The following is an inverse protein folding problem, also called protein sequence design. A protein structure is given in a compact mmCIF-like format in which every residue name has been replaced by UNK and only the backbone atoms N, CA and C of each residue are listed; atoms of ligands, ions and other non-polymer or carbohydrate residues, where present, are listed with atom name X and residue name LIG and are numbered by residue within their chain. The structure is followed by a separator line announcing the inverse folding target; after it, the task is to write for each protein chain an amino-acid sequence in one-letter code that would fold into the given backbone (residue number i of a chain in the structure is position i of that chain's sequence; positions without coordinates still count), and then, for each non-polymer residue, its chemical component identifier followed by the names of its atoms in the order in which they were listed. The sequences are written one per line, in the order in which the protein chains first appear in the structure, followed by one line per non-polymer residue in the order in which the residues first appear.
data_IF_959173571598
#
_entry.id   IF_959173571598
#
_cell.length_a   1.000
_cell.length_b   1.000
_cell.length_c   1.000
_cell.angle_alpha   90.00
_cell.angle_beta   90.00
_cell.angle_gamma   90.00
#
_symmetry.space_group_name_H-M   'P 1'
#
loop_
_entity.id
_entity.type
_entity.pdbx_description
1 polymer ?
#
# COMPACT_ATOMS: atom_id res chain seq x y z
N UNK A 1 -7.42 2.47 -22.75
CA UNK A 1 -6.02 3.14 -21.83
C UNK A 1 -6.25 2.30 -20.72
N UNK A 2 -4.26 2.12 -20.56
CA UNK A 2 -4.56 1.18 -19.33
C UNK A 2 -3.59 1.96 -17.86
N UNK A 3 -4.22 1.88 -16.89
CA UNK A 3 -3.84 2.35 -15.91
C UNK A 3 -3.77 1.75 -14.78
N UNK A 4 -3.07 1.38 -13.38
CA UNK A 4 -2.84 0.92 -12.47
C UNK A 4 -2.55 1.97 -11.49
N UNK A 5 -3.23 1.95 -10.18
CA UNK A 5 -3.44 2.33 -8.92
C UNK A 5 -2.53 1.27 -8.00
N UNK A 6 -1.70 1.44 -6.89
CA UNK A 6 -1.60 0.44 -6.12
C UNK A 6 -1.58 1.11 -4.82
N UNK A 7 -1.99 0.74 -3.77
CA UNK A 7 -1.81 0.91 -2.27
C UNK A 7 -1.49 -0.20 -1.54
N UNK A 8 -0.48 0.00 -0.89
CA UNK A 8 -0.22 -1.66 0.51
C UNK A 8 -0.12 -0.94 1.80
N UNK A 9 -0.47 -1.77 2.70
CA UNK A 9 -0.73 -1.72 4.23
C UNK A 9 0.84 -2.84 4.28
N UNK A 10 1.16 -2.82 5.67
CA UNK A 10 2.72 -3.18 6.06
C UNK A 10 2.41 -4.12 7.66
N UNK A 11 3.10 -4.98 7.63
CA UNK A 11 3.28 -5.23 9.09
C UNK A 11 4.61 -5.93 9.53
N UNK A 12 4.98 -6.06 10.70
CA UNK A 12 6.78 -6.43 11.39
C UNK A 12 6.15 -8.27 10.89
N UNK A 13 7.93 -8.56 9.83
CA UNK A 13 7.87 -9.85 9.66
C UNK A 13 8.57 -10.66 10.70
N UNK A 14 7.62 -11.17 11.16
CA UNK A 14 7.77 -12.09 12.58
C UNK A 14 8.61 -13.43 12.30
N UNK A 15 8.16 -13.49 11.24
CA UNK A 15 9.03 -14.67 10.46
C UNK A 15 9.91 -14.46 10.18
N UNK A 16 10.03 -13.41 9.41
CA UNK A 16 11.93 -13.50 9.50
C UNK A 16 12.51 -13.13 9.92
N UNK A 17 11.99 -12.16 11.37
CA UNK A 17 12.79 -11.85 12.68
C UNK A 17 13.55 -13.34 13.57
N UNK A 18 11.97 -14.15 13.54
CA UNK A 18 12.63 -15.52 14.50
C UNK A 18 13.52 -15.98 13.89
N UNK A 19 13.35 -16.09 12.71
CA UNK A 19 14.69 -17.20 11.53
C UNK A 19 16.10 -16.15 12.01
N UNK A 20 15.99 -14.85 11.83
CA UNK A 20 16.86 -14.22 11.62
C UNK A 20 17.91 -14.01 13.11
N UNK A 21 16.85 -13.80 14.14
CA UNK A 21 17.94 -13.57 15.55
C UNK A 21 17.31 -14.90 16.64
N UNK A 22 17.54 -16.10 15.69
CA UNK A 22 17.16 -17.24 16.40
C UNK A 22 15.96 -17.12 17.10
N UNK A 23 15.01 -17.26 17.64
CA UNK A 23 13.80 -16.54 18.65
C UNK A 23 13.28 -17.92 18.56
N UNK A 24 13.11 -18.62 20.22
CA UNK A 24 12.25 -19.28 20.09
C UNK A 24 10.89 -19.04 20.40
N UNK A 25 9.91 -20.66 19.77
CA UNK A 25 8.99 -20.03 19.84
C UNK A 25 7.70 -19.87 21.59
N UNK A 26 8.48 -19.73 22.55
CA UNK A 26 8.00 -19.19 23.44
C UNK A 26 8.26 -17.50 23.44
N UNK A 27 9.22 -17.23 22.93
CA UNK A 27 8.93 -15.21 23.07
C UNK A 27 8.18 -15.39 21.90
N UNK A 28 7.10 -14.50 22.77
CA UNK A 28 5.45 -13.88 21.56
C UNK A 28 5.74 -13.36 20.10
N UNK A 29 4.98 -12.85 19.59
CA UNK A 29 4.69 -11.97 18.47
C UNK A 29 5.14 -10.70 19.04
N UNK A 30 4.73 -10.31 19.92
CA UNK A 30 4.40 -8.82 20.21
C UNK A 30 5.94 -8.70 20.70
N UNK A 31 7.10 -9.46 21.50
CA UNK A 31 8.29 -9.50 21.88
C UNK A 31 9.19 -9.47 20.67
N UNK A 32 8.83 -10.19 19.86
CA UNK A 32 9.68 -10.59 18.47
C UNK A 32 9.44 -9.20 17.94
N UNK A 33 8.38 -8.62 17.65
CA UNK A 33 7.93 -6.92 16.77
C UNK A 33 8.87 -6.25 17.76
N UNK A 34 8.62 -6.15 19.24
CA UNK A 34 9.15 -5.14 19.71
C UNK A 34 11.05 -5.13 19.39
N UNK A 35 11.67 -6.31 19.26
CA UNK A 35 13.26 -6.73 18.65
C UNK A 35 12.95 -5.93 17.59
N UNK A 36 12.82 -6.25 16.47
CA UNK A 36 12.42 -5.22 14.86
C UNK A 36 11.84 -4.14 15.25
N UNK A 37 11.29 -3.79 16.17
CA UNK A 37 11.09 -1.74 16.32
C UNK A 37 12.23 -1.67 16.83
N UNK A 38 12.95 -1.84 18.07
CA UNK A 38 14.03 -1.73 18.53
C UNK A 38 15.07 -1.67 17.60
N UNK A 39 15.57 -3.01 17.10
CA UNK A 39 16.66 -2.68 15.85
C UNK A 39 16.66 -2.00 14.76
N UNK A 40 15.68 -1.38 14.37
CA UNK A 40 15.39 -0.36 13.23
C UNK A 40 15.20 1.29 13.71
N UNK A 41 14.71 1.30 15.12
CA UNK A 41 15.55 2.94 15.85
C UNK A 41 16.87 2.94 15.97
N UNK A 42 17.04 1.88 16.60
CA UNK A 42 18.87 2.13 16.71
C UNK A 42 19.87 1.74 15.40
N UNK A 43 18.95 1.44 14.28
CA UNK A 43 19.35 1.66 12.63
C UNK A 43 19.29 2.98 11.87
N UNK A 44 17.99 3.57 12.50
CA UNK A 44 17.34 4.60 11.41
C UNK A 44 17.17 5.82 11.81
N UNK A 45 17.21 5.74 13.47
CA UNK A 45 16.98 7.07 14.30
C UNK A 45 15.42 6.71 15.09
N UNK A 46 15.45 7.85 15.78
CA UNK A 46 14.21 7.71 16.49
C UNK A 46 12.67 8.25 15.65
N UNK A 47 12.81 8.72 14.20
CA UNK A 47 11.59 9.32 13.69
C UNK A 47 11.47 8.92 12.16
N UNK A 48 11.98 7.20 12.33
CA UNK A 48 11.77 6.36 11.44
C UNK A 48 10.35 5.79 11.50
N UNK A 49 9.40 6.08 10.47
CA UNK A 49 7.73 5.95 11.05
C UNK A 49 7.96 4.76 10.47
N UNK A 50 8.52 3.94 9.40
CA UNK A 50 8.80 2.56 8.29
C UNK A 50 9.79 1.75 8.60
N UNK A 51 8.97 0.57 8.75
CA UNK A 51 10.45 -0.38 8.66
C UNK A 51 11.26 -0.73 7.66
N UNK A 52 12.32 -0.70 7.65
CA UNK A 52 13.06 -0.94 6.21
C UNK A 52 12.69 -2.24 5.27
N UNK A 53 13.02 -2.70 3.98
CA UNK A 53 12.40 -3.38 3.45
C UNK A 53 12.11 -4.53 3.87
N UNK A 54 13.07 -5.24 4.32
CA UNK A 54 13.58 -6.38 4.97
C UNK A 54 12.76 -7.09 6.00
N UNK A 55 12.47 -5.77 7.20
CA UNK A 55 12.17 -6.08 8.55
C UNK A 55 10.33 -6.30 8.61
N UNK A 56 9.20 -5.48 7.57
CA UNK A 56 8.47 -5.46 6.90
C UNK A 56 7.98 -6.84 6.04
N UNK A 57 6.61 -7.12 6.26
CA UNK A 57 6.05 -8.03 5.08
C UNK A 57 4.64 -7.21 4.52
N UNK A 58 4.05 -7.46 3.70
CA UNK A 58 3.26 -6.87 3.10
C UNK A 58 1.84 -7.68 3.62
N UNK A 59 0.69 -6.88 3.85
CA UNK A 59 -0.39 -7.37 4.97
C UNK A 59 -1.32 -7.38 4.40
N UNK A 60 -2.13 -5.96 3.25
CA UNK A 60 -2.71 -5.88 2.30
C UNK A 60 -2.20 -5.33 1.12
N UNK A 61 -2.59 -5.74 0.33
CA UNK A 61 -2.59 -5.10 -0.99
C UNK A 61 -3.37 -4.78 -1.56
N UNK A 62 -4.04 -3.76 -2.37
CA UNK A 62 -5.18 -2.84 -3.17
C UNK A 62 -4.79 -2.66 -4.27
N UNK A 63 -5.14 -2.66 -5.23
CA UNK A 63 -5.36 -2.17 -7.21
C UNK A 63 -6.21 -1.76 -7.17
N UNK A 64 -6.51 -0.92 -7.84
CA UNK A 64 -7.32 0.00 -8.78
C UNK A 64 -6.61 -0.19 -10.67
N UNK A 65 -7.25 -0.94 -11.36
CA UNK A 65 -6.91 -1.16 -12.41
C UNK A 65 -7.92 -0.57 -13.51
N UNK A 66 -7.47 0.02 -14.11
CA UNK A 66 -8.83 0.61 -15.91
C UNK A 66 -8.20 -0.02 -16.75
N UNK A 67 -8.49 -0.41 -17.52
CA UNK A 67 -8.30 -0.76 -18.47
C UNK A 67 -9.95 -0.77 -19.98
N UNK A 68 -9.17 0.26 -20.75
CA UNK A 68 -10.38 1.00 -21.56
C UNK A 68 -11.50 1.05 -21.56
N UNK A 69 -11.25 2.16 -20.69
CA UNK A 69 -12.48 3.16 -19.48
C UNK A 69 -13.09 1.71 -18.33
N UNK A 70 -13.07 0.46 -18.46
CA UNK A 70 -13.44 -0.23 -17.47
C UNK A 70 -12.54 -0.83 -15.96
N UNK A 71 -12.84 -0.60 -15.34
CA UNK A 71 -12.76 -0.05 -13.61
C UNK A 71 -12.57 -1.46 -12.85
N UNK A 72 -11.88 -1.94 -12.49
CA UNK A 72 -11.91 -3.16 -11.62
C UNK A 72 -10.64 -2.66 -9.52
N UNK A 73 -11.62 -2.49 -8.92
CA UNK A 73 -10.85 -3.02 -7.61
C UNK A 73 -10.60 -4.56 -7.30
N UNK A 74 -9.18 -4.67 -7.35
CA UNK A 74 -9.02 -6.33 -7.08
C UNK A 74 -7.98 -5.38 -5.33
N UNK A 75 -8.31 -6.58 -4.47
CA UNK A 75 -8.00 -6.56 -2.99
C UNK A 75 -7.38 -7.89 -2.45
N UNK A 76 -6.11 -7.95 -1.77
CA UNK A 76 -5.41 -9.18 -1.48
C UNK A 76 -4.83 -9.10 0.23
N UNK A 77 -5.42 -9.75 0.76
CA UNK A 77 -4.86 -9.18 2.27
C UNK A 77 -4.35 -10.83 2.85
N UNK A 78 -3.31 -10.76 3.89
CA UNK A 78 -2.90 -12.15 4.95
C UNK A 78 -3.80 -12.53 5.57
N UNK A 79 -5.46 -12.47 6.31
CA UNK A 79 -6.31 -13.30 6.85
C UNK A 79 -6.74 -14.48 5.72
N UNK A 80 -6.95 -14.04 4.65
CA UNK A 80 -7.28 -14.96 3.27
C UNK A 80 -5.68 -16.10 2.68
N UNK A 81 -4.76 -15.43 2.97
CA UNK A 81 -3.65 -16.07 2.04
C UNK A 81 -2.33 -15.61 2.56
N UNK A 82 -1.40 -16.75 2.35
CA UNK A 82 0.15 -15.92 3.15
C UNK A 82 0.75 -15.15 1.91
N UNK A 83 2.08 -14.36 2.52
CA UNK A 83 2.29 -13.56 1.92
C UNK A 83 2.98 -13.59 0.41
N UNK A 84 2.75 -14.84 0.39
CA UNK A 84 3.51 -15.39 -0.88
C UNK A 84 2.74 -15.83 -2.27
N UNK A 85 1.63 -16.12 -1.22
CA UNK A 85 0.47 -15.77 -2.51
C UNK A 85 -0.27 -14.40 -2.89
N UNK A 86 -0.05 -13.89 -1.98
CA UNK A 86 -0.29 -12.47 -2.42
C UNK A 86 0.59 -12.10 -3.05
N UNK A 87 1.93 -12.28 -3.25
CA UNK A 87 2.91 -11.93 -4.14
C UNK A 87 2.94 -12.61 -5.45
N UNK A 88 2.24 -13.96 -5.15
CA UNK A 88 2.13 -14.47 -6.90
C UNK A 88 0.66 -13.93 -7.55
N UNK A 89 0.10 -13.62 -6.83
CA UNK A 89 -1.22 -12.80 -7.07
C UNK A 89 -0.85 -10.89 -8.07
N UNK A 90 0.08 -10.41 -6.98
CA UNK A 90 0.31 -9.41 -8.01
C UNK A 90 1.67 -9.82 -9.05
N UNK A 91 1.69 -10.32 -9.11
CA UNK A 91 3.31 -10.90 -10.10
C UNK A 91 2.41 -10.26 -11.25
N UNK A 92 1.84 -10.87 -11.83
CA UNK A 92 1.15 -10.89 -13.41
C UNK A 92 0.32 -9.51 -13.73
N UNK A 93 0.33 -8.84 -12.74
CA UNK A 93 -0.73 -7.45 -12.54
C UNK A 93 0.88 -6.41 -12.94
N UNK A 94 1.69 -6.47 -12.51
CA UNK A 94 2.51 -5.66 -12.06
C UNK A 94 3.83 -5.88 -12.84
N UNK A 95 3.87 -7.27 -13.63
CA UNK A 95 5.44 -7.29 -14.48
C UNK A 95 5.66 -6.58 -15.82
N UNK A 96 6.45 -6.13 -15.69
CA UNK A 96 6.77 -4.62 -17.04
C UNK A 96 5.18 -3.58 -17.41
N UNK A 97 4.30 -3.69 -16.17
CA UNK A 97 3.30 -2.56 -16.38
C UNK A 97 3.69 -1.70 -15.03
N UNK A 98 3.50 -0.73 -15.59
CA UNK A 98 3.43 0.73 -14.93
C UNK A 98 2.29 0.86 -13.98
N UNK A 99 2.77 1.07 -12.04
CA UNK A 99 1.65 1.40 -11.38
C UNK A 99 1.70 2.62 -10.67
N UNK A 100 1.00 3.15 -10.65
CA UNK A 100 1.14 4.45 -9.67
C UNK A 100 0.63 4.20 -8.29
N UNK A 101 1.88 5.04 -7.31
CA UNK A 101 1.07 4.83 -5.64
C UNK A 101 1.17 5.93 -5.17
N UNK A 102 0.47 6.59 -4.02
CA UNK A 102 1.39 7.67 -2.86
C UNK A 102 2.35 6.29 -2.16
N UNK A 103 3.82 6.89 -2.01
CA UNK A 103 4.27 6.13 -1.35
C UNK A 103 4.46 6.27 0.03
N UNK A 104 4.48 7.80 0.13
CA UNK A 104 4.59 8.47 1.67
C UNK A 104 5.56 7.82 2.45
N UNK A 105 6.78 7.80 1.49
CA UNK A 105 7.98 7.59 2.08
C UNK A 105 8.19 6.03 2.79
N UNK A 106 7.12 5.03 2.08
CA UNK A 106 7.25 3.73 2.70
C UNK A 106 8.28 2.52 1.61
N UNK A 107 8.99 3.72 0.49
CA UNK A 107 9.32 2.77 -0.41
C UNK A 107 9.20 1.69 -0.75
N UNK A 108 8.02 1.43 -1.39
CA UNK A 108 6.78 0.33 -1.60
C UNK A 108 7.78 -0.57 -2.60
N UNK A 109 8.36 0.13 -3.61
CA UNK A 109 8.87 -0.52 -4.79
C UNK A 109 10.19 -1.44 -4.15
N UNK A 110 10.75 -1.11 -3.25
CA UNK A 110 11.94 -1.73 -2.59
C UNK A 110 11.32 -3.01 -1.65
N UNK A 111 10.15 -2.31 -1.23
CA UNK A 111 9.59 -2.90 -0.13
C UNK A 111 9.31 -4.78 -0.97
N UNK A 112 8.26 -4.43 -2.13
CA UNK A 112 8.04 -5.86 -2.87
C UNK A 112 9.18 -6.47 -3.52
N UNK A 113 9.97 -5.73 -4.20
CA UNK A 113 11.06 -6.27 -4.75
C UNK A 113 12.19 -7.46 -3.71
N UNK A 114 11.96 -6.73 -1.94
CA UNK A 114 12.56 -7.42 -1.16
C UNK A 114 11.85 -8.59 -0.85
N UNK A 115 10.49 -8.58 -1.04
CA UNK A 115 9.37 -9.48 -0.48
C UNK A 115 9.43 -10.56 -1.40
N UNK A 116 9.37 -10.52 -2.44
CA UNK A 116 9.34 -11.28 -3.85
C UNK A 116 10.65 -11.82 -3.62
N UNK A 117 11.89 -11.63 -2.88
CA UNK A 117 13.40 -12.12 -3.23
C UNK A 117 13.25 -13.02 -2.47
N UNK A 118 12.70 -12.77 -0.69
CA UNK A 118 12.78 -13.57 0.40
C UNK A 118 11.37 -15.01 -0.03
N UNK A 119 10.24 -14.62 -0.74
CA UNK A 119 9.91 -15.59 -1.57
C UNK A 119 9.74 -16.67 -2.34
N UNK A 120 11.06 -16.41 -2.61
CA UNK A 120 11.53 -16.35 -4.52
C UNK A 120 10.51 -16.33 -5.84
N UNK A 121 9.71 -15.44 -5.23
CA UNK A 121 8.48 -15.34 -6.42
C UNK A 121 9.48 -14.06 -7.43
N UNK A 122 8.76 -14.46 -8.78
CA UNK A 122 9.63 -13.57 -9.85
C UNK A 122 8.36 -12.69 -9.89
N UNK A 123 9.66 -11.09 -9.67
CA UNK A 123 8.34 -10.09 -10.25
C UNK A 123 10.11 -9.05 -10.84
N UNK A 124 10.31 -9.23 -12.54
CA UNK A 124 11.31 -9.10 -13.05
C UNK A 124 11.97 -7.61 -13.35
N UNK A 125 10.39 -6.90 -13.25
CA UNK A 125 9.97 -5.35 -14.21
C UNK A 125 9.17 -4.55 -13.46
N UNK A 126 9.00 -4.51 -12.03
CA UNK A 126 8.40 -4.05 -11.47
C UNK A 126 8.56 -2.15 -11.80
N UNK A 127 7.98 -1.65 -11.64
CA UNK A 127 7.80 -0.15 -12.09
C UNK A 127 6.52 0.66 -11.27
N UNK A 128 6.84 1.03 -10.11
CA UNK A 128 6.06 1.72 -9.60
C UNK A 128 6.41 3.47 -9.57
N UNK A 129 5.32 4.23 -9.58
CA UNK A 129 5.65 5.61 -9.75
C UNK A 129 5.28 6.37 -8.86
N UNK A 130 5.37 7.10 -7.82
CA UNK A 130 4.45 7.26 -6.48
C UNK A 130 4.12 8.77 -7.94
N UNK A 131 3.04 9.27 -7.23
CA UNK A 131 2.21 10.53 -7.71
C UNK A 131 3.11 11.49 -7.03
N UNK A 132 3.46 11.55 -5.76
CA UNK A 132 4.04 12.43 -5.52
C UNK A 132 4.97 13.48 -6.03
N UNK A 133 6.01 12.28 -6.79
CA UNK A 133 7.37 13.04 -7.51
C UNK A 133 6.66 13.64 -9.00
N UNK A 134 5.76 13.28 -9.51
CA UNK A 134 4.76 13.78 -10.75
C UNK A 134 4.35 14.90 -10.41
N UNK A 135 4.00 15.27 -9.09
CA UNK A 135 4.22 16.93 -8.86
C UNK A 135 4.83 17.59 -8.30
N UNK A 136 6.40 16.86 -7.97
CA UNK A 136 7.39 18.11 -7.73
C UNK A 136 7.82 17.55 -6.52
N UNK A 137 6.94 16.84 -5.82
CA UNK A 137 7.15 16.57 -4.04
C UNK A 137 7.92 15.52 -3.98
N UNK A 138 8.70 15.48 -3.03
CA UNK A 138 9.12 14.36 -2.11
C UNK A 138 8.16 13.58 -1.25
N UNK A 139 8.52 11.97 -1.61
CA UNK A 139 7.70 11.06 -0.82
C UNK A 139 7.81 11.16 0.59
N UNK A 140 6.51 11.37 1.14
CA UNK A 140 7.06 11.73 2.95
C UNK A 140 6.81 12.72 3.08
N UNK A 141 6.81 14.04 2.24
CA UNK A 141 6.67 15.55 2.66
C UNK A 141 5.36 15.59 2.99
N UNK A 142 4.42 15.12 2.56
CA UNK A 142 3.07 15.46 2.28
C UNK A 142 2.28 14.04 2.10
N UNK A 143 1.45 13.85 3.46
CA UNK A 143 0.78 12.20 3.41
C UNK A 143 -0.35 12.63 2.51
N UNK A 144 -0.75 11.39 1.95
CA UNK A 144 -2.11 11.13 1.35
C UNK A 144 -3.64 12.21 1.61
N UNK A 145 -3.69 11.68 3.02
CA UNK A 145 -4.28 12.61 3.36
C UNK A 145 -4.96 13.89 3.27
N UNK A 146 -3.50 14.65 3.81
CA UNK A 146 -3.27 16.31 3.41
C UNK A 146 -4.00 16.80 1.91
N UNK A 147 -3.08 15.53 1.11
CA UNK A 147 -3.42 15.83 -0.25
C UNK A 147 -5.01 15.84 -0.71
N UNK A 148 -5.25 14.81 -0.26
CA UNK A 148 -6.53 14.72 -1.00
C UNK A 148 -7.90 15.30 -0.32
N UNK A 149 -7.59 16.04 1.21
CA UNK A 149 -8.16 16.80 2.32
C UNK A 149 -8.50 18.22 1.25
N UNK A 150 -7.11 18.40 0.39
CA UNK A 150 -7.11 19.33 -0.20
C UNK A 150 -8.39 19.60 -1.58
N UNK A 151 -8.64 18.61 -2.05
CA UNK A 151 -9.38 18.59 -3.29
C UNK A 151 -10.79 17.86 -2.59
N UNK A 152 -11.21 18.24 -1.17
CA UNK A 152 -12.36 17.62 -1.05
C UNK A 152 -12.24 15.76 -1.14
N UNK A 153 -11.81 14.99 -0.96
CA UNK A 153 -11.60 14.05 -0.70
C UNK A 153 -11.41 12.99 0.43
N UNK A 154 -12.00 12.05 0.90
CA UNK A 154 -11.44 11.27 2.15
C UNK A 154 -10.57 10.42 1.84
N UNK A 155 -9.65 11.10 3.09
CA UNK A 155 -8.68 9.43 2.78
C UNK A 155 -8.07 9.62 4.32
N UNK A 156 -7.52 8.47 4.77
CA UNK A 156 -6.73 8.43 6.07
C UNK A 156 -5.39 9.00 6.43
N UNK A 157 -4.97 9.17 7.38
CA UNK A 157 -3.35 9.76 7.63
C UNK A 157 -3.00 8.44 7.67
N UNK A 158 -1.72 7.95 7.09
CA UNK A 158 -0.90 7.02 6.97
C UNK A 158 -0.24 7.03 8.58
N UNK A 159 -0.05 5.54 8.81
CA UNK A 159 0.30 5.31 10.10
C UNK A 159 2.07 4.65 10.27
N UNK A 160 2.59 4.90 11.25
CA UNK A 160 3.87 3.95 11.36
C UNK A 160 3.43 2.15 11.51
N UNK A 161 4.14 1.63 10.85
CA UNK A 161 4.18 0.28 11.38
C UNK A 161 3.97 -0.13 12.81
N UNK A 162 4.68 0.46 13.48
CA UNK A 162 4.32 0.28 14.92
C UNK A 162 2.86 0.16 15.04
N UNK A 163 2.36 1.49 15.04
CA UNK A 163 1.14 2.00 15.05
C UNK A 163 -0.05 0.59 14.04
N UNK A 164 0.39 0.30 12.68
CA UNK A 164 -0.56 -0.52 12.30
C UNK A 164 -0.23 -2.27 13.13
N UNK A 165 0.88 -2.13 13.27
CA UNK A 165 1.35 -3.54 14.34
C UNK A 165 0.04 -3.04 15.38
N UNK A 166 0.06 -2.38 16.11
CA UNK A 166 -0.77 -2.34 17.28
C UNK A 166 -2.36 -2.18 16.98
N UNK A 167 -2.75 -1.65 15.69
CA UNK A 167 -4.01 -2.06 15.04
C UNK A 167 -4.38 -3.38 15.18
N UNK A 168 -3.50 -4.14 14.13
CA UNK A 168 -4.10 -5.49 13.60
C UNK A 168 -3.57 -6.34 15.19
N UNK A 169 -2.93 -6.34 16.26
CA UNK A 169 -3.07 -7.22 16.82
C UNK A 169 -4.47 -6.71 18.13
N UNK A 170 -5.11 -5.75 18.00
CA UNK A 170 -5.89 -5.22 18.86
C UNK A 170 -7.45 -5.49 17.75
N UNK A 171 -7.74 -5.33 16.84
CA UNK A 171 -8.84 -5.20 16.10
C UNK A 171 -8.89 -6.35 14.51
N UNK A 172 -7.52 -6.00 14.48
CA UNK A 172 -7.44 -7.56 13.41
C UNK A 172 -7.30 -6.92 12.21
N UNK A 173 -7.54 -7.49 10.89
CA UNK A 173 -6.71 -7.15 9.48
C UNK A 173 -7.55 -5.81 9.10
N UNK A 174 -9.20 -5.83 9.62
CA UNK A 174 -10.17 -5.07 8.78
C UNK A 174 -9.66 -3.55 8.67
N UNK A 175 -9.46 -2.82 9.88
CA UNK A 175 -9.38 -1.88 9.95
C UNK A 175 -7.59 -0.96 8.99
N UNK A 176 -7.11 -1.77 8.92
CA UNK A 176 -5.87 -1.73 7.72
C UNK A 176 -6.35 -1.65 6.35
N UNK A 177 -7.37 -3.31 5.51
CA UNK A 177 -7.74 -3.26 4.73
C UNK A 177 -8.53 -1.67 4.35
N UNK A 178 -9.75 -1.75 5.34
CA UNK A 178 -10.37 -0.28 5.48
C UNK A 178 -10.03 0.85 4.56
N UNK A 179 -8.36 0.80 5.52
CA UNK A 179 -7.72 2.23 5.09
C UNK A 179 -6.60 1.88 3.52
N UNK A 180 -6.67 0.92 3.54
CA UNK A 180 -6.12 0.24 2.04
C UNK A 180 -6.45 0.68 1.22
N UNK A 181 -7.80 0.75 1.06
CA UNK A 181 -8.87 0.51 0.12
C UNK A 181 -9.14 2.00 -0.22
N UNK A 182 -9.56 2.88 1.03
CA UNK A 182 -9.59 4.12 0.85
C UNK A 182 -8.53 5.30 0.86
N UNK A 183 -7.10 5.00 0.74
CA UNK A 183 -6.29 5.32 0.50
C UNK A 183 -6.04 5.34 -0.90
N UNK A 184 -6.03 3.99 -1.53
CA UNK A 184 -6.30 3.63 -3.38
C UNK A 184 -6.92 4.24 -4.12
N UNK A 185 -8.39 4.55 -3.19
CA UNK A 185 -9.24 5.43 -4.18
C UNK A 185 -8.76 6.93 -3.71
N UNK A 186 -8.60 7.81 -3.02
CA UNK A 186 -7.84 8.58 -3.10
C UNK A 186 -6.96 9.13 -3.56
N UNK A 187 -5.67 7.89 -3.76
CA UNK A 187 -4.78 8.25 -4.54
C UNK A 187 -4.94 8.39 -5.82
N UNK A 188 -6.14 7.55 -6.67
CA UNK A 188 -6.73 7.25 -7.79
C UNK A 188 -7.28 8.72 -8.27
N UNK A 189 -7.77 9.13 -7.58
CA UNK A 189 -8.68 10.39 -7.52
C UNK A 189 -7.24 11.50 -7.86
N UNK A 190 -6.51 11.30 -6.87
CA UNK A 190 -5.32 12.31 -7.32
C UNK A 190 -4.96 12.10 -8.16
N UNK A 191 -4.14 10.90 -8.82
CA UNK A 191 -4.04 10.76 -10.29
C UNK A 191 -4.33 11.28 -11.32
N UNK A 192 -5.89 10.55 -11.34
CA UNK A 192 -6.17 11.07 -12.34
C UNK A 192 -6.50 12.58 -12.12
N UNK A 193 -6.65 13.45 -11.12
CA UNK A 193 -6.59 14.76 -11.50
C UNK A 193 -5.33 15.30 -12.21
N UNK A 194 -4.19 14.62 -11.79
CA UNK A 194 -3.20 14.78 -11.99
C UNK A 194 -2.69 14.75 -13.61
N UNK A 195 -3.51 13.83 -14.25
CA UNK A 195 -2.98 13.37 -15.60
C UNK A 195 -4.19 14.38 -16.77
N UNK A 196 -5.09 14.53 -15.67
CA UNK A 196 -6.15 15.67 -16.94
C UNK A 196 -5.08 16.86 -17.17
N UNK A 197 -4.66 17.67 -15.98
CA UNK A 197 -3.62 18.95 -15.98
C UNK A 197 -2.39 18.89 -16.46
N UNK A 198 -2.00 17.45 -16.53
CA UNK A 198 -0.34 17.10 -17.37
C UNK A 198 -1.17 16.85 -19.83
N UNK A 199 -2.29 16.96 -19.41
CA UNK A 199 -3.10 16.78 -20.69
C UNK A 199 -2.99 14.97 -21.37
N UNK A 200 -2.53 13.85 -20.62
CA UNK A 200 -2.44 12.73 -20.73
C UNK A 200 -4.22 12.20 -20.83
N UNK A 201 -5.52 12.73 -20.19
CA UNK A 201 -6.50 12.38 -20.43
C UNK A 201 -7.14 13.70 -20.88
N UNK A 202 -8.42 13.86 -21.05
CA UNK A 202 -9.34 14.78 -21.75
C UNK A 202 -9.97 14.67 -20.30
N UNK A 203 -11.09 16.15 -20.07
CA UNK A 203 -12.11 16.57 -19.01
C UNK A 203 -13.02 15.09 -18.86
N UNK A 204 -13.71 14.74 -20.06
CA UNK A 204 -14.58 13.37 -19.67
C UNK A 204 -14.10 12.61 -19.36
N UNK A 205 -13.03 12.29 -19.99
CA UNK A 205 -12.41 10.99 -19.24
C UNK A 205 -12.33 11.02 -17.93
N UNK A 206 -11.28 12.23 -17.39
CA UNK A 206 -11.35 12.11 -15.98
C UNK A 206 -13.03 12.33 -15.22
N UNK A 207 -13.63 12.89 -15.12
CA UNK A 207 -14.77 12.64 -15.05
C UNK A 207 -15.67 11.44 -14.67
N UNK A 208 -15.34 10.53 -16.28
CA UNK A 208 -16.49 8.96 -15.92
C UNK A 208 -15.48 8.59 -14.94
N UNK A 209 -13.79 8.78 -15.19
CA UNK A 209 -13.07 7.25 -14.27
C UNK A 209 -13.17 7.98 -12.66
N UNK A 210 -13.56 8.86 -12.24
CA UNK A 210 -13.19 9.92 -11.02
C UNK A 210 -14.86 9.17 -10.54
N UNK A 211 -16.09 9.42 -10.89
CA UNK A 211 -17.37 8.72 -10.71
C UNK A 211 -17.15 7.64 -10.94
N UNK A 212 -16.36 6.30 -11.64
CA UNK A 212 -16.97 5.42 -11.34
C UNK A 212 -15.42 4.60 -10.21
N UNK A 213 -14.87 5.37 -9.83
CA UNK A 213 -13.55 5.24 -8.64
C UNK A 213 -14.74 5.61 -7.39
N UNK A 214 -15.23 6.76 -7.24
CA UNK A 214 -16.52 7.14 -6.41
C UNK A 214 -17.87 5.72 -6.25
N UNK A 215 -17.59 5.27 -6.96
CA UNK A 215 -19.00 4.09 -6.83
C UNK A 215 -17.95 2.96 -6.18
N UNK A 216 -16.82 2.68 -6.03
CA UNK A 216 -16.67 1.57 -5.82
C UNK A 216 -16.01 2.16 -4.46
N UNK A 217 -16.16 3.52 -3.99
CA UNK A 217 -15.62 4.04 -2.45
C UNK A 217 -17.30 3.44 -1.79
N UNK A 218 -18.43 3.59 -2.24
CA UNK A 218 -19.11 3.84 -2.34
C UNK A 218 -20.09 2.59 -1.37
N UNK A 219 -19.88 1.79 -2.38
CA UNK A 219 -19.90 -0.27 -2.57
C UNK A 219 -19.37 -0.79 -0.87
N UNK A 220 -17.89 -0.37 -1.04
CA UNK A 220 -17.09 -0.70 -0.06
C UNK A 220 -17.75 -0.43 1.24
N UNK A 221 -18.03 0.86 1.35
CA UNK A 221 -18.35 1.69 2.61
C UNK A 221 -19.72 1.06 3.28
N UNK A 222 -20.47 0.48 2.47
CA UNK A 222 -21.99 -0.47 2.02
C UNK A 222 -21.87 -1.82 2.79
N UNK A 223 -20.50 -2.31 2.74
CA UNK A 223 -20.54 -3.86 3.08
C UNK A 223 -19.95 -3.94 4.94
N UNK A 224 -19.41 -2.67 5.05
CA UNK A 224 -19.13 -2.56 6.37
C UNK A 224 -20.16 -1.84 7.75
N UNK A 225 -21.63 -2.05 7.18
CA UNK A 225 -22.57 -1.27 7.97
C UNK A 225 -23.75 -2.58 8.30
N UNK A 226 -23.57 -4.02 8.05
CA UNK A 226 -24.45 -4.72 8.26
C UNK A 226 -23.81 -5.22 10.09
#
# INVERSE_FOLDING_TARGET
MNMRFISCQTLPDIAGARALYELDESVSDKQVAKIIFHHHTQEQGRDASFLAPFQAMLSVVAMFEIRDFETRLVVTHIADRSEMELLAALAPRLDGQLAQCWDDGHQLAALIKTRALVHAESLKDLQLQPIEQLLSLVPGDVGIEQMAGRLGITAHKTVSDESAWDIYRKEGITPLLDRCIDNLLATTLVGLRQMWLADLIDEDACDELSEACRLHANNHTGDTRD
#
